data_IF_908122475486
#
_entry.id   IF_908122475486
#
_cell.length_a   1.000
_cell.length_b   1.000
_cell.length_c   1.000
_cell.angle_alpha   90.00
_cell.angle_beta   90.00
_cell.angle_gamma   90.00
#
_symmetry.space_group_name_H-M   'P 1'
#
loop_
_entity.id
_entity.type
_entity.pdbx_description
1 polymer ?
#
# COMPACT_ATOMS: atom_id res chain seq x y z
N UNK A 1 -10.39 -12.50 -10.61
CA UNK A 1 -10.85 -11.70 -9.86
C UNK A 1 -10.39 -10.19 -9.74
N UNK A 2 -10.88 -9.22 -8.47
CA UNK A 2 -10.68 -7.95 -8.57
C UNK A 2 -9.29 -8.16 -7.60
N UNK A 3 -9.47 -9.22 -6.82
CA UNK A 3 -7.75 -9.73 -6.35
C UNK A 3 -6.38 -10.03 -7.01
N UNK A 4 -6.55 -10.34 -8.17
CA UNK A 4 -5.79 -10.87 -8.90
C UNK A 4 -4.90 -9.94 -9.74
N UNK A 5 -5.46 -8.55 -9.70
CA UNK A 5 -5.34 -7.89 -10.46
C UNK A 5 -4.33 -7.05 -9.28
N UNK A 6 -4.37 -6.99 -7.88
CA UNK A 6 -3.55 -6.06 -7.12
C UNK A 6 -2.35 -6.89 -6.89
N UNK A 7 -2.15 -8.69 -7.17
CA UNK A 7 -1.67 -9.63 -6.86
C UNK A 7 -0.21 -9.19 -7.76
N UNK A 8 -0.60 -8.31 -8.94
CA UNK A 8 0.47 -8.41 -9.81
C UNK A 8 1.45 -6.95 -9.55
N UNK A 9 0.42 -6.25 -8.46
CA UNK A 9 1.50 -4.72 -8.51
C UNK A 9 2.31 -5.10 -7.21
N UNK A 10 3.19 -4.35 -7.09
CA UNK A 10 3.94 -3.91 -6.05
C UNK A 10 3.09 -3.12 -4.92
N UNK A 11 3.62 -3.49 -3.74
CA UNK A 11 3.29 -3.02 -2.16
C UNK A 11 3.30 -1.18 -2.67
N UNK A 12 3.94 -0.74 -3.62
CA UNK A 12 4.04 1.18 -3.79
C UNK A 12 3.27 1.15 -4.74
N UNK A 13 3.12 0.42 -5.93
CA UNK A 13 2.19 0.65 -7.13
C UNK A 13 0.90 0.58 -6.41
N UNK A 14 0.70 -0.23 -5.52
CA UNK A 14 -1.23 -0.52 -4.86
C UNK A 14 -1.46 0.43 -4.13
N UNK A 15 -0.21 1.23 -3.31
CA UNK A 15 -0.51 2.24 -2.63
C UNK A 15 -0.71 3.75 -2.97
N UNK A 16 0.20 3.40 -4.15
CA UNK A 16 -0.48 4.49 -4.96
C UNK A 16 -1.11 5.07 -5.40
N UNK A 17 -1.89 3.72 -6.30
CA UNK A 17 -2.85 3.56 -6.65
C UNK A 17 -4.07 3.61 -6.01
N UNK A 18 -4.13 3.36 -4.58
CA UNK A 18 -5.21 3.95 -3.63
C UNK A 18 -5.07 5.18 -3.36
N UNK A 19 -4.21 5.80 -2.87
CA UNK A 19 -3.79 7.29 -2.88
C UNK A 19 -4.32 8.34 -4.08
N UNK A 20 -4.10 7.68 -4.93
CA UNK A 20 -4.74 8.74 -6.19
C UNK A 20 -6.19 8.46 -6.17
N UNK A 21 -6.55 7.47 -6.05
CA UNK A 21 -8.21 7.29 -5.90
C UNK A 21 -8.74 8.27 -4.96
N UNK A 22 -8.27 8.86 -3.66
CA UNK A 22 -8.58 9.79 -3.17
C UNK A 22 -7.74 11.06 -3.22
N UNK A 23 -7.65 11.71 -4.07
CA UNK A 23 -6.92 12.84 -4.49
C UNK A 23 -5.56 12.94 -3.88
N UNK A 24 -4.76 12.12 -2.97
CA UNK A 24 -3.37 12.18 -2.91
C UNK A 24 -2.43 12.15 -4.47
N UNK A 25 -1.70 13.04 -4.80
CA UNK A 25 -0.29 12.85 -5.71
C UNK A 25 0.44 11.52 -4.83
N UNK A 26 1.17 11.71 -6.48
CA UNK A 26 2.21 10.01 -6.29
C UNK A 26 3.82 10.42 -4.97
N UNK A 27 3.48 11.46 -4.88
CA UNK A 27 4.83 11.87 -4.09
C UNK A 27 4.25 11.85 -2.62
N UNK A 28 2.77 12.85 -2.29
CA UNK A 28 2.44 12.09 -1.06
C UNK A 28 2.21 11.06 -0.70
N UNK A 29 1.63 10.22 -1.26
CA UNK A 29 1.24 8.51 -1.12
C UNK A 29 2.49 7.93 -1.33
N UNK A 30 3.92 8.14 -1.70
CA UNK A 30 5.21 7.07 -1.69
C UNK A 30 5.22 7.39 -0.26
N UNK A 31 5.57 9.01 0.23
CA UNK A 31 5.92 9.17 1.61
C UNK A 31 5.15 8.58 2.11
N UNK A 32 3.90 8.48 2.87
CA UNK A 32 2.84 8.08 3.45
C UNK A 32 3.05 6.59 3.28
N UNK A 33 3.39 5.75 2.39
CA UNK A 33 3.36 4.66 1.78
C UNK A 33 4.10 4.17 3.01
N UNK A 34 5.40 4.51 2.60
CA UNK A 34 7.08 4.21 3.12
C UNK A 34 6.79 4.92 4.88
N UNK A 35 6.32 5.71 5.48
CA UNK A 35 5.91 5.62 6.91
C UNK A 35 5.15 4.50 7.65
N UNK A 36 4.02 4.71 6.84
CA UNK A 36 3.01 3.65 7.22
C UNK A 36 3.37 1.77 7.76
N UNK A 37 4.20 1.41 6.35
CA UNK A 37 4.54 0.41 5.96
C UNK A 37 5.95 0.07 6.96
N UNK A 38 7.11 1.00 7.38
CA UNK A 38 7.78 1.04 8.05
C UNK A 38 7.03 0.86 9.78
N UNK A 39 6.16 1.75 10.50
CA UNK A 39 5.27 1.54 11.53
C UNK A 39 5.16 -0.22 11.72
N UNK A 40 4.67 -0.73 10.80
CA UNK A 40 3.93 -2.06 10.49
C UNK A 40 5.10 -3.34 10.27
N UNK A 41 6.53 -2.46 10.28
CA UNK A 41 7.51 -3.28 9.92
C UNK A 41 7.83 -4.19 8.60
N UNK A 42 6.86 -3.29 7.36
CA UNK A 42 6.90 -4.28 6.10
C UNK A 42 7.92 -3.11 5.16
N UNK A 43 8.27 -2.06 5.64
CA UNK A 43 9.01 -1.63 4.56
C UNK A 43 9.92 -1.90 3.63
N UNK A 44 10.78 -2.74 3.96
CA UNK A 44 11.70 -3.98 2.76
C UNK A 44 10.90 -4.18 2.10
N UNK A 45 9.55 -4.39 2.00
CA UNK A 45 9.06 -5.18 0.81
C UNK A 45 8.44 -3.91 0.25
N UNK A 46 8.41 -2.89 0.33
CA UNK A 46 7.45 -1.60 -0.48
C UNK A 46 7.85 -2.09 -2.45
N UNK A 47 8.84 -2.36 -2.45
CA UNK A 47 8.88 -2.62 -3.88
C UNK A 47 9.21 -4.19 -4.49
N UNK A 48 8.02 -5.19 -3.26
CA UNK A 48 7.78 -6.32 -3.70
C UNK A 48 6.53 -6.65 -4.22
N UNK A 49 5.97 -7.21 -4.65
CA UNK A 49 5.02 -8.17 -5.43
C UNK A 49 4.42 -8.60 -4.27
N UNK A 50 2.74 -8.45 -4.19
CA UNK A 50 1.71 -8.41 -3.07
C UNK A 50 1.74 -9.79 -3.24
N UNK A 51 1.46 -10.57 -4.94
CA UNK A 51 1.85 -12.28 -4.65
C UNK A 51 2.95 -12.81 -3.80
N UNK A 52 3.93 -12.38 -3.87
CA UNK A 52 5.43 -12.47 -2.66
C UNK A 52 4.68 -12.57 -1.22
N UNK A 53 3.45 -11.58 -0.93
CA UNK A 53 3.20 -11.48 0.54
C UNK A 53 3.28 -12.47 1.33
N UNK A 54 3.24 -12.71 2.41
CA UNK A 54 2.44 -13.47 3.44
C UNK A 54 1.28 -13.50 3.60
N UNK A 55 0.73 -13.93 4.20
CA UNK A 55 -1.12 -13.96 4.64
C UNK A 55 -1.01 -12.42 5.64
N UNK A 56 -0.15 -12.30 6.72
CA UNK A 56 -0.30 -11.52 7.39
C UNK A 56 0.42 -9.97 6.68
N UNK A 57 1.40 -10.08 6.13
CA UNK A 57 1.89 -9.39 5.48
C UNK A 57 0.28 -8.38 4.15
N UNK A 58 -0.13 -8.93 3.65
CA UNK A 58 -1.44 -8.33 3.06
C UNK A 58 -2.32 -7.76 4.19
N UNK A 59 -2.63 -8.57 5.15
CA UNK A 59 -3.29 -7.98 5.89
C UNK A 59 -2.84 -6.68 6.36
N UNK A 60 -1.40 -6.48 7.35
CA UNK A 60 -0.83 -5.29 7.19
C UNK A 60 -1.17 -4.21 5.89
N UNK A 61 -0.92 -4.56 4.90
CA UNK A 61 -0.86 -3.72 3.65
C UNK A 61 -2.35 -3.00 3.24
N UNK A 62 -3.62 -4.32 3.38
CA UNK A 62 -4.75 -3.76 3.49
C UNK A 62 -5.25 -2.50 4.72
N UNK A 63 -4.28 -2.28 5.80
CA UNK A 63 -4.46 -1.73 6.84
C UNK A 63 -4.04 -0.59 6.51
N UNK A 64 -3.03 -0.52 5.51
CA UNK A 64 -2.16 0.28 5.27
C UNK A 64 -3.07 1.37 4.40
N UNK A 65 -3.46 0.44 3.25
CA UNK A 65 -3.97 1.50 3.10
C UNK A 65 -5.38 1.69 2.57
N UNK A 66 -6.32 1.49 4.15
CA UNK A 66 -6.96 1.88 4.71
C UNK A 66 -7.09 3.62 5.36
N UNK A 67 -5.77 3.31 5.98
CA UNK A 67 -5.16 4.57 6.46
C UNK A 67 -4.90 5.55 5.10
N UNK A 68 -4.11 5.37 4.28
CA UNK A 68 -3.44 6.49 3.55
C UNK A 68 -5.02 6.70 2.63
N UNK A 69 -6.46 5.86 2.76
CA UNK A 69 -7.69 6.63 2.11
C UNK A 69 -8.12 8.12 2.98
N UNK A 70 -7.69 7.40 4.55
CA UNK A 70 -8.55 8.24 5.39
C UNK A 70 -7.36 9.60 5.54
N UNK A 71 -6.99 10.36 4.27
CA UNK A 71 -6.66 11.63 4.78
C UNK A 71 -7.48 12.03 5.61
N UNK A 72 -6.47 13.30 6.19
CA UNK A 72 -7.76 14.08 7.15
C UNK A 72 -8.57 14.96 6.38
N UNK A 73 -9.91 14.70 7.28
CA UNK A 73 -10.43 15.95 6.86
C UNK A 73 -10.57 16.64 8.31
#
# INVERSE_FOLDING_TARGET
>A
EVSDLYESLTAKEYLNFIGELYDLDVENSTRKAKELMSQFGIENYLNTRISAFSKGMRQKLILISAIIHRSEE
#
